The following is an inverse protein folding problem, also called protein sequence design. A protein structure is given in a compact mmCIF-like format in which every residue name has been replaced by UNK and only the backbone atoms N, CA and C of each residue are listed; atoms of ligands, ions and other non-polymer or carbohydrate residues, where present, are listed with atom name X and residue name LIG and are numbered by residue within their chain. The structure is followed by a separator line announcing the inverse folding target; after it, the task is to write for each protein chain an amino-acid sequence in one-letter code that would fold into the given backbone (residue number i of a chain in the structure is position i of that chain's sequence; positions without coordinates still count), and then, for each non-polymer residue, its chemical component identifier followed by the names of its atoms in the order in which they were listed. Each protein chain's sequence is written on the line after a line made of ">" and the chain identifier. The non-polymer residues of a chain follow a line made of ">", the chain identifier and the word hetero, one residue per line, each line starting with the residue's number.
data_IF_375497929203
#
_entry.id   IF_375497929203
#
_cell.length_a   1.000
_cell.length_b   1.000
_cell.length_c   1.000
_cell.angle_alpha   90.00
_cell.angle_beta   90.00
_cell.angle_gamma   90.00
#
_symmetry.space_group_name_H-M   'P 1'
#
loop_
_entity.id
_entity.type
_entity.pdbx_description
1 polymer ?
#
# COMPACT_ATOMS: atom_id res chain seq x y z
N UNK A 1 -11.48 -24.01 32.98
CA UNK A 1 -12.82 -24.47 33.14
C UNK A 1 -13.02 -25.24 32.37
N UNK A 2 -13.03 -26.58 32.23
CA UNK A 2 -13.83 -27.71 31.33
C UNK A 2 -15.11 -28.16 31.41
N UNK A 3 -16.15 -27.06 30.62
CA UNK A 3 -17.32 -27.10 30.48
C UNK A 3 -17.50 -28.88 29.87
N UNK A 4 -17.98 -29.70 31.29
CA UNK A 4 -18.33 -31.36 30.99
C UNK A 4 -19.63 -31.34 29.50
N UNK A 5 -19.05 -31.27 28.41
CA UNK A 5 -20.35 -31.14 27.71
C UNK A 5 -21.17 -32.02 27.46
N UNK A 6 -22.33 -32.27 28.48
CA UNK A 6 -23.79 -32.86 28.89
C UNK A 6 -24.72 -32.55 27.34
N UNK A 7 -25.07 -33.76 26.57
CA UNK A 7 -25.87 -33.52 25.14
C UNK A 7 -27.22 -32.60 25.76
N UNK A 8 -27.54 -32.63 26.55
CA UNK A 8 -29.04 -32.49 27.53
C UNK A 8 -28.43 -30.25 27.70
N UNK A 9 -26.97 -30.11 27.90
CA UNK A 9 -26.80 -28.44 28.04
C UNK A 9 -26.88 -27.94 26.71
N UNK A 10 -26.44 -28.82 25.56
CA UNK A 10 -26.03 -28.73 24.42
C UNK A 10 -27.17 -27.87 24.02
N UNK A 11 -28.02 -29.06 23.88
CA UNK A 11 -29.98 -28.77 23.76
C UNK A 11 -30.15 -27.39 24.05
N UNK A 12 -30.12 -27.52 25.53
CA UNK A 12 -30.73 -26.13 26.15
C UNK A 12 -29.60 -24.80 25.78
N UNK A 13 -28.58 -24.82 25.84
CA UNK A 13 -28.05 -23.78 24.80
C UNK A 13 -28.81 -23.26 23.54
N UNK A 14 -28.69 -24.34 22.84
CA UNK A 14 -29.04 -24.51 21.12
C UNK A 14 -30.29 -24.09 21.53
N UNK A 15 -31.57 -23.88 22.04
CA UNK A 15 -33.07 -23.46 21.94
C UNK A 15 -32.87 -22.30 22.41
N UNK A 16 -32.33 -21.88 23.60
CA UNK A 16 -32.04 -20.64 23.64
C UNK A 16 -31.81 -19.60 22.65
N UNK A 17 -30.22 -19.98 22.40
CA UNK A 17 -29.86 -19.18 21.41
C UNK A 17 -30.95 -19.14 20.04
N UNK A 18 -31.58 -20.16 19.49
CA UNK A 18 -32.72 -19.97 19.10
C UNK A 18 -33.58 -19.20 18.86
N UNK A 19 -33.89 -18.98 19.73
CA UNK A 19 -35.18 -18.59 20.62
C UNK A 19 -34.61 -16.89 20.61
N UNK A 20 -33.88 -16.51 21.36
CA UNK A 20 -32.84 -15.36 20.65
C UNK A 20 -32.88 -14.65 19.77
N UNK A 21 -32.47 -15.51 18.71
CA UNK A 21 -32.14 -15.64 17.15
C UNK A 21 -33.15 -14.92 16.79
N UNK A 22 -34.35 -15.77 17.06
CA UNK A 22 -36.06 -15.60 16.68
C UNK A 22 -36.47 -14.01 16.76
N UNK A 23 -36.17 -13.83 18.26
CA UNK A 23 -36.66 -12.22 18.97
C UNK A 23 -35.91 -11.49 18.39
N UNK A 24 -34.85 -11.04 18.12
CA UNK A 24 -34.20 -10.63 16.95
C UNK A 24 -34.23 -10.04 15.81
N UNK A 25 -34.58 -10.92 14.74
CA UNK A 25 -34.86 -10.71 13.77
C UNK A 25 -36.03 -9.66 13.36
N UNK A 26 -36.11 -8.46 12.52
CA UNK A 26 -37.19 -7.50 12.49
C UNK A 26 -37.79 -8.40 10.98
N UNK A 27 -39.08 -7.64 11.50
CA UNK A 27 -40.05 -8.74 10.92
C UNK A 27 -40.32 -7.79 9.37
N UNK A 28 -39.25 -6.91 8.89
CA UNK A 28 -39.48 -6.28 7.65
C UNK A 28 -38.63 -6.90 6.47
N UNK A 29 -39.13 -7.46 5.82
CA UNK A 29 -37.91 -8.26 4.71
C UNK A 29 -37.15 -7.71 3.83
N UNK A 30 -37.10 -6.21 3.80
CA UNK A 30 -36.25 -5.14 3.26
C UNK A 30 -35.33 -4.82 4.00
N UNK A 31 -34.99 -4.83 5.53
CA UNK A 31 -33.79 -4.65 5.92
C UNK A 31 -33.15 -5.99 5.77
N UNK A 32 -33.34 -7.61 5.17
CA UNK A 32 -32.21 -8.17 4.50
C UNK A 32 -31.63 -7.91 3.30
N UNK A 33 -32.06 -6.66 2.35
CA UNK A 33 -31.24 -6.24 1.40
C UNK A 33 -30.15 -5.92 1.36
N UNK A 34 -28.88 -5.99 0.99
CA UNK A 34 -28.10 -5.04 1.17
C UNK A 34 -28.23 -3.57 1.05
N UNK A 35 -27.68 -2.78 2.00
CA UNK A 35 -28.07 -1.70 1.27
C UNK A 35 -27.30 -0.78 0.47
N UNK A 36 -28.06 -0.24 -0.72
CA UNK A 36 -27.86 0.01 -1.78
C UNK A 36 -26.28 0.95 -2.12
N UNK A 37 -25.90 1.66 -0.58
CA UNK A 37 -25.07 2.48 -0.31
C UNK A 37 -23.97 1.98 0.54
N UNK A 38 -23.67 0.81 0.38
CA UNK A 38 -23.05 -0.32 1.59
C UNK A 38 -21.77 -0.38 1.23
N UNK A 39 -20.74 -0.44 2.22
CA UNK A 39 -19.16 -1.12 2.00
C UNK A 39 -19.22 -2.96 1.13
N UNK A 40 -19.46 -3.39 0.20
CA UNK A 40 -19.75 -4.54 0.18
C UNK A 40 -18.67 -5.68 0.72
N UNK A 41 -17.28 -5.39 1.10
CA UNK A 41 -16.88 -6.00 2.30
C UNK A 41 -17.37 -6.38 3.50
N UNK A 42 -18.18 -5.78 3.76
CA UNK A 42 -19.05 -5.63 5.40
C UNK A 42 -20.15 -6.47 4.89
N UNK A 43 -20.28 -6.63 3.73
CA UNK A 43 -21.58 -7.75 3.28
C UNK A 43 -21.23 -9.00 3.33
N UNK A 44 -20.16 -9.27 2.67
CA UNK A 44 -19.42 -10.64 2.32
C UNK A 44 -19.07 -11.07 3.87
N UNK A 45 -18.81 -9.70 4.76
CA UNK A 45 -18.35 -10.16 5.94
C UNK A 45 -19.44 -10.93 6.50
N UNK A 46 -20.64 -10.03 6.66
CA UNK A 46 -21.69 -11.10 7.40
C UNK A 46 -22.31 -12.52 6.50
N UNK A 47 -22.51 -12.48 5.58
CA UNK A 47 -22.59 -13.78 4.71
C UNK A 47 -21.54 -14.67 5.58
N UNK A 48 -20.45 -14.70 5.46
CA UNK A 48 -19.58 -15.62 5.75
C UNK A 48 -19.36 -15.66 7.07
N UNK A 49 -19.71 -15.01 7.89
CA UNK A 49 -20.15 -15.28 9.22
C UNK A 49 -21.46 -15.81 9.59
N UNK A 50 -22.52 -16.00 8.71
CA UNK A 50 -23.80 -16.29 8.99
C UNK A 50 -23.36 -18.04 8.29
N UNK A 51 -22.99 -18.42 6.92
CA UNK A 51 -22.39 -19.34 6.64
C UNK A 51 -21.54 -20.24 8.20
N UNK A 52 -20.83 -19.36 8.61
CA UNK A 52 -20.12 -20.05 10.08
C UNK A 52 -20.99 -20.32 10.76
N UNK A 53 -21.84 -19.48 11.37
CA UNK A 53 -23.04 -19.85 12.62
C UNK A 53 -23.49 -21.10 12.05
N UNK A 54 -24.30 -21.32 10.91
CA UNK A 54 -25.39 -22.00 10.25
C UNK A 54 -24.28 -23.44 10.66
N UNK A 55 -22.88 -23.53 9.62
CA UNK A 55 -21.90 -24.64 9.84
C UNK A 55 -22.18 -25.06 11.05
N UNK A 56 -21.55 -24.75 12.52
CA UNK A 56 -21.52 -24.53 13.73
C UNK A 56 -22.59 -25.31 13.89
N UNK A 57 -23.63 -24.39 13.86
CA UNK A 57 -25.18 -24.87 14.25
C UNK A 57 -25.48 -26.27 13.98
N UNK A 58 -24.99 -26.69 12.62
CA UNK A 58 -25.26 -27.75 11.72
C UNK A 58 -23.90 -28.79 13.06
N UNK A 59 -22.91 -28.78 12.82
CA UNK A 59 -22.28 -29.19 13.96
C UNK A 59 -22.93 -29.85 15.36
N UNK A 60 -23.02 -28.83 15.82
CA UNK A 60 -24.11 -29.21 17.28
C UNK A 60 -25.08 -30.24 17.38
N UNK A 61 -25.71 -29.95 16.19
CA UNK A 61 -27.00 -30.87 15.86
C UNK A 61 -26.42 -32.60 15.77
N UNK A 62 -25.63 -32.31 14.72
CA UNK A 62 -24.54 -33.79 14.78
C UNK A 62 -24.03 -34.36 15.93
N UNK A 63 -23.39 -33.39 16.44
CA UNK A 63 -22.82 -33.69 18.36
C UNK A 63 -23.96 -34.25 19.11
N UNK A 64 -25.28 -33.28 19.12
CA UNK A 64 -26.49 -34.00 19.76
C UNK A 64 -26.99 -35.13 19.12
N UNK A 65 -26.98 -35.75 17.61
CA UNK A 65 -27.82 -36.59 16.95
C UNK A 65 -26.80 -38.36 17.59
N UNK A 66 -25.29 -37.73 17.55
CA UNK A 66 -24.20 -38.90 17.09
C UNK A 66 -23.78 -39.28 19.16
N UNK A 67 -24.34 -38.85 20.14
CA UNK A 67 -23.84 -39.02 21.47
C UNK A 67 -22.05 -38.30 21.58
N UNK A 68 -21.61 -37.23 20.65
CA UNK A 68 -20.37 -36.68 20.73
C UNK A 68 -19.38 -37.38 19.84
N UNK A 69 -19.94 -38.35 19.34
CA UNK A 69 -18.48 -39.14 18.54
C UNK A 69 -18.96 -38.58 16.79
N UNK A 70 -18.14 -37.55 16.67
CA UNK A 70 -18.10 -37.04 15.57
C UNK A 70 -17.25 -37.75 14.85
N UNK A 71 -16.25 -38.34 15.05
CA UNK A 71 -15.11 -38.99 14.36
C UNK A 71 -15.51 -40.12 12.79
N UNK A 72 -16.62 -40.63 13.30
CA UNK A 72 -17.02 -42.05 12.93
C UNK A 72 -18.10 -41.63 11.61
N UNK A 73 -18.49 -40.04 11.45
CA UNK A 73 -19.79 -40.33 10.14
C UNK A 73 -18.96 -38.72 9.03
N UNK A 74 -19.07 -39.43 7.73
CA UNK A 74 -18.56 -38.77 6.84
C UNK A 74 -18.56 -37.19 6.91
N UNK A 75 -20.09 -36.94 7.06
CA UNK A 75 -20.45 -35.78 6.87
C UNK A 75 -19.94 -34.94 8.29
N UNK A 76 -19.88 -35.30 9.28
CA UNK A 76 -19.07 -34.50 10.73
C UNK A 76 -17.43 -33.96 9.74
N UNK A 77 -17.14 -35.24 9.25
CA UNK A 77 -15.34 -34.64 8.74
C UNK A 77 -15.47 -33.71 8.09
N UNK A 78 -16.59 -33.32 6.73
CA UNK A 78 -16.90 -32.16 5.82
C UNK A 78 -17.45 -31.29 6.60
N UNK A 79 -18.32 -30.85 7.42
CA UNK A 79 -18.72 -29.92 8.16
C UNK A 79 -17.49 -29.07 8.70
N UNK A 80 -16.42 -30.21 9.42
CA UNK A 80 -15.37 -29.67 9.92
C UNK A 80 -14.50 -28.88 9.27
N UNK A 81 -14.22 -29.50 7.98
CA UNK A 81 -13.66 -28.99 6.57
C UNK A 81 -13.73 -27.25 6.28
N UNK A 82 -15.35 -27.97 6.26
CA UNK A 82 -16.27 -26.02 5.38
C UNK A 82 -15.48 -25.36 6.69
N UNK A 83 -15.89 -25.74 8.16
CA UNK A 83 -16.02 -24.68 8.99
C UNK A 83 -14.34 -24.06 9.00
N UNK A 84 -13.09 -24.97 8.92
CA UNK A 84 -11.85 -24.54 8.96
C UNK A 84 -11.37 -23.95 7.52
N UNK A 85 -11.88 -24.02 6.30
CA UNK A 85 -12.23 -23.17 5.21
C UNK A 85 -12.62 -21.42 5.38
N UNK A 86 -13.72 -21.52 6.21
CA UNK A 86 -14.48 -20.16 6.73
C UNK A 86 -13.87 -19.79 7.49
N UNK A 87 -13.15 -20.22 8.74
CA UNK A 87 -12.35 -19.51 9.28
C UNK A 87 -10.89 -19.22 8.28
N UNK A 88 -9.97 -19.91 7.45
CA UNK A 88 -9.27 -19.53 6.46
C UNK A 88 -9.83 -18.10 6.40
N UNK A 89 -11.18 -18.01 5.60
CA UNK A 89 -11.02 -16.67 4.67
C UNK A 89 -11.61 -15.87 5.53
N UNK A 90 -12.14 -16.00 6.76
CA UNK A 90 -12.30 -14.52 7.88
C UNK A 90 -11.34 -14.37 8.03
N UNK A 91 -10.11 -15.44 8.86
CA UNK A 91 -8.87 -14.40 9.29
C UNK A 91 -7.43 -14.63 8.43
N UNK A 92 -7.19 -14.84 7.35
CA UNK A 92 -6.50 -14.80 6.20
C UNK A 92 -7.05 -13.14 4.77
N UNK A 93 -8.11 -13.93 4.93
CA UNK A 93 -8.84 -13.18 3.76
C UNK A 93 -9.27 -11.66 4.18
N UNK A 94 -10.40 -11.54 5.27
CA UNK A 94 -11.02 -10.62 5.71
C UNK A 94 -10.10 -9.76 6.54
N UNK A 95 -10.01 -10.49 7.24
CA UNK A 95 -9.00 -9.27 8.43
C UNK A 95 -7.89 -8.66 7.72
N UNK A 96 -7.40 -8.89 6.43
CA UNK A 96 -6.34 -7.70 6.07
C UNK A 96 -6.80 -6.86 5.45
N UNK A 97 -8.00 -7.14 4.29
CA UNK A 97 -8.87 -6.08 3.81
C UNK A 97 -9.37 -5.25 4.68
N UNK A 98 -9.90 -6.17 6.09
CA UNK A 98 -10.52 -4.78 7.00
C UNK A 98 -9.44 -3.39 7.15
N UNK A 99 -8.31 -4.10 7.97
CA UNK A 99 -7.01 -3.20 8.50
C UNK A 99 -6.63 -2.43 6.91
N UNK A 100 -6.69 -2.76 5.55
CA UNK A 100 -6.78 -1.58 4.39
C UNK A 100 -7.79 -0.49 4.59
N UNK A 101 -8.89 -0.85 4.93
CA UNK A 101 -10.26 -0.36 4.88
C UNK A 101 -10.70 0.43 6.21
N UNK A 102 -9.70 0.31 7.03
CA UNK A 102 -9.76 0.76 8.57
C UNK A 102 -10.31 2.19 8.57
N UNK A 103 -9.56 2.62 7.86
CA UNK A 103 -9.64 4.33 7.75
C UNK A 103 -11.09 4.58 7.00
N UNK A 104 -11.24 3.71 6.20
CA UNK A 104 -12.57 4.27 5.06
C UNK A 104 -13.74 3.85 6.22
N UNK A 105 -13.54 2.89 7.00
CA UNK A 105 -14.67 2.24 7.42
C UNK A 105 -14.88 3.29 9.25
N UNK A 106 -13.72 4.15 9.51
CA UNK A 106 -13.68 4.83 10.70
C UNK A 106 -14.11 6.33 9.97
N UNK A 107 -13.76 6.64 9.01
CA UNK A 107 -14.48 8.16 8.47
C UNK A 107 -15.68 8.10 8.00
N UNK A 108 -16.87 6.81 7.96
CA UNK A 108 -17.55 6.50 7.45
C UNK A 108 -18.78 6.31 8.65
N UNK A 109 -18.42 5.19 9.50
CA UNK A 109 -18.91 5.07 11.16
C UNK A 109 -19.15 7.10 11.84
N UNK A 110 -17.86 7.19 11.72
CA UNK A 110 -18.00 8.85 12.41
C UNK A 110 -18.81 9.64 11.48
N UNK A 111 -18.64 9.81 10.37
CA UNK A 111 -19.88 10.19 9.89
C UNK A 111 -21.20 9.60 9.80
N UNK A 112 -21.60 8.70 10.66
CA UNK A 112 -22.63 8.24 10.79
C UNK A 112 -23.16 9.19 12.05
N UNK A 113 -22.31 8.72 13.06
CA UNK A 113 -22.30 8.90 14.23
C UNK A 113 -22.66 10.89 14.32
N UNK A 114 -21.75 11.51 13.34
CA UNK A 114 -21.75 12.96 13.25
C UNK A 114 -23.11 13.41 12.70
N UNK A 115 -23.68 12.53 12.26
CA UNK A 115 -25.21 12.82 11.32
C UNK A 115 -26.31 12.41 12.27
N UNK A 116 -26.15 11.35 13.26
CA UNK A 116 -27.35 11.16 14.56
C UNK A 116 -27.26 12.03 15.56
N UNK A 117 -25.56 12.61 15.95
CA UNK A 117 -25.89 13.63 16.71
C UNK A 117 -26.50 14.75 16.25
N UNK A 118 -26.39 15.29 15.14
CA UNK A 118 -26.88 16.28 14.08
C UNK A 118 -28.55 16.09 14.09
N UNK A 119 -28.79 14.93 13.79
CA UNK A 119 -29.88 14.69 13.84
C UNK A 119 -30.88 14.73 15.43
N UNK A 120 -30.33 14.69 16.31
CA UNK A 120 -30.69 14.67 18.02
C UNK A 120 -30.18 16.02 18.27
N UNK A 121 -29.66 16.92 17.68
CA UNK A 121 -29.49 17.96 18.09
C UNK A 121 -30.21 18.91 17.42
N UNK A 122 -30.87 18.76 15.79
CA UNK A 122 -31.87 19.55 15.46
C UNK A 122 -33.24 19.37 16.02
N UNK A 123 -33.47 17.59 16.45
CA UNK A 123 -34.56 17.71 17.54
C UNK A 123 -34.46 18.81 18.49
N UNK A 124 -33.57 18.65 19.58
CA UNK A 124 -33.36 19.46 20.16
C UNK A 124 -33.69 20.79 20.25
N UNK A 125 -33.59 21.40 18.99
CA UNK A 125 -33.25 23.27 18.37
C UNK A 125 -34.59 22.93 17.94
N UNK A 126 -35.33 24.01 18.59
CA UNK A 126 -36.96 24.01 17.56
C UNK A 126 -36.70 25.41 16.76
N UNK A 127 -37.43 25.49 15.42
CA UNK A 127 -37.01 26.17 14.40
C UNK A 127 -36.97 27.28 14.81
N UNK A 128 -36.13 28.60 14.17
CA UNK A 128 -36.57 29.66 14.10
C UNK A 128 -35.68 29.72 12.82
N UNK A 129 -37.21 30.46 12.00
CA UNK A 129 -38.17 30.78 10.68
C UNK A 129 -36.77 31.51 10.26
N UNK A 130 -36.63 31.46 8.79
CA UNK A 130 -36.24 32.34 7.49
C UNK A 130 -36.58 32.97 7.43
N UNK A 131 -35.78 34.22 7.23
CA UNK A 131 -35.63 35.44 6.39
C UNK A 131 -34.38 36.01 5.79
N UNK A 132 -34.90 36.03 4.53
CA UNK A 132 -33.87 36.66 3.35
C UNK A 132 -33.70 38.49 3.36
N UNK A 133 -32.40 38.78 3.18
CA UNK A 133 -32.68 40.25 3.02
C UNK A 133 -31.17 40.43 2.04
N UNK A 134 -31.00 40.85 1.39
CA UNK A 134 -29.93 41.59 0.36
C UNK A 134 -29.47 43.14 1.34
N UNK A 135 -27.94 42.90 1.16
CA UNK A 135 -27.32 44.15 0.55
C UNK A 135 -26.91 45.49 1.58
N UNK A 136 -25.73 46.13 1.92
CA UNK A 136 -25.12 46.98 2.21
C UNK A 136 -25.63 48.28 3.06
N UNK A 137 -24.84 48.08 4.51
CA UNK A 137 -23.64 49.07 4.53
C UNK A 137 -23.10 49.91 5.78
N UNK A 138 -21.76 50.50 5.75
CA UNK A 138 -21.19 50.53 6.78
C UNK A 138 -21.63 50.99 8.26
N UNK A 139 -20.99 50.92 9.10
CA UNK A 139 -20.19 51.85 10.39
C UNK A 139 -20.51 51.77 11.66
N UNK A 140 -19.84 51.46 12.14
CA UNK A 140 -19.44 52.19 13.78
C UNK A 140 -20.52 52.25 15.03
N UNK A 141 -19.74 51.58 16.24
CA UNK A 141 -20.02 52.02 17.68
C UNK A 141 -21.08 51.03 18.57
N UNK A 142 -20.36 50.19 18.83
CA UNK A 142 -19.47 49.53 20.35
C UNK A 142 -20.61 49.30 21.61
N UNK A 143 -20.63 48.44 21.91
CA UNK A 143 -20.98 47.94 23.48
C UNK A 143 -20.39 46.56 23.69
N UNK A 144 -19.85 46.39 25.14
CA UNK A 144 -18.71 45.29 25.31
C UNK A 144 -19.55 44.05 26.22
N UNK A 145 -18.78 42.85 26.41
CA UNK A 145 -18.39 42.51 27.51
C UNK A 145 -18.33 40.35 26.59
N UNK A 146 -17.90 39.81 27.30
CA UNK A 146 -16.68 39.59 27.83
C UNK A 146 -15.53 38.63 27.59
N UNK A 147 -14.61 38.74 27.64
CA UNK A 147 -13.38 37.96 28.20
C UNK A 147 -13.41 36.27 27.97
N UNK A 148 -12.72 35.76 27.60
CA UNK A 148 -11.13 34.74 27.74
C UNK A 148 -9.77 34.74 26.52
N UNK A 149 -9.21 34.92 26.40
CA UNK A 149 -8.17 34.95 25.51
C UNK A 149 -7.08 33.61 25.94
N UNK A 150 -6.74 33.33 24.40
CA UNK A 150 -4.90 33.29 24.82
C UNK A 150 -4.84 32.99 22.92
N UNK A 151 -4.35 34.15 22.47
CA UNK A 151 -3.35 33.94 21.21
C UNK A 151 -1.63 33.53 21.94
N UNK A 152 -1.45 33.32 20.87
CA UNK A 152 -0.01 33.86 20.20
C UNK A 152 0.76 32.90 19.20
N UNK A 153 1.49 32.81 18.21
CA UNK A 153 1.24 34.17 17.43
C UNK A 153 2.26 33.06 15.95
N UNK A 154 2.00 34.10 15.02
CA UNK A 154 2.76 34.45 13.96
C UNK A 154 2.90 33.35 12.44
N UNK A 155 2.62 33.52 11.77
CA UNK A 155 3.05 34.18 10.62
C UNK A 155 3.58 33.24 9.40
N UNK A 156 3.35 32.56 8.43
CA UNK A 156 3.84 33.39 6.80
C UNK A 156 3.00 33.51 5.54
N UNK A 157 2.88 34.01 5.03
CA UNK A 157 1.81 33.85 4.05
C UNK A 157 2.31 34.68 2.87
N UNK A 158 3.02 33.84 1.78
CA UNK A 158 3.31 34.21 0.17
C UNK A 158 1.97 34.11 -0.52
N UNK A 159 1.46 34.37 -1.21
CA UNK A 159 0.10 34.78 -2.65
C UNK A 159 1.12 34.61 -3.57
N UNK A 160 1.37 32.65 -4.44
CA UNK A 160 1.15 32.83 -5.87
C UNK A 160 0.23 32.39 -6.97
N UNK A 161 -0.45 33.57 -7.56
CA UNK A 161 -0.97 33.63 -8.86
C UNK A 161 -0.33 32.88 -9.75
N UNK A 162 -0.81 31.29 -10.06
CA UNK A 162 -0.24 31.20 -11.11
C UNK A 162 -1.48 29.57 -11.56
N UNK A 163 -2.07 30.11 -12.77
CA UNK A 163 -2.99 29.21 -13.59
C UNK A 163 -2.41 28.02 -14.27
N UNK A 164 -2.67 27.32 -13.22
CA UNK A 164 -2.04 25.75 -13.41
C UNK A 164 -3.55 24.57 -13.74
N UNK A 165 -3.81 24.21 -15.23
CA UNK A 165 -4.41 23.61 -15.43
C UNK A 165 -3.94 22.06 -15.39
N UNK A 166 -4.53 21.71 -13.74
CA UNK A 166 -4.24 20.33 -13.06
C UNK A 166 -4.67 19.65 -13.69
N UNK A 167 -4.76 18.70 -14.32
CA UNK A 167 -4.92 17.47 -14.46
C UNK A 167 -6.63 16.57 -13.87
N UNK A 168 -7.41 17.07 -13.87
CA UNK A 168 -9.05 16.25 -13.55
C UNK A 168 -8.64 14.88 -13.29
N UNK A 169 -8.28 14.82 -12.10
CA UNK A 169 -8.29 13.12 -11.20
C UNK A 169 -9.96 13.04 -11.61
N UNK A 170 -10.12 11.71 -11.65
CA UNK A 170 -11.54 10.89 -11.72
C UNK A 170 -11.49 11.25 -10.30
N UNK A 171 -11.97 11.84 -9.73
CA UNK A 171 -12.76 11.90 -8.41
C UNK A 171 -14.37 12.45 -8.57
N UNK A 172 -15.38 10.89 -8.31
CA UNK A 172 -16.59 11.70 -8.37
C UNK A 172 -16.96 13.30 -7.82
N UNK A 173 -17.54 13.86 -8.66
CA UNK A 173 -17.86 14.90 -8.54
C UNK A 173 -19.87 15.11 -7.35
N UNK A 174 -19.50 14.94 -6.30
CA UNK A 174 -20.45 14.78 -5.38
C UNK A 174 -21.90 15.59 -5.44
N UNK A 175 -21.66 16.79 -5.80
CA UNK A 175 -22.44 17.72 -6.47
C UNK A 175 -23.78 16.72 -7.47
N UNK A 176 -23.15 15.94 -8.46
CA UNK A 176 -23.84 15.15 -9.44
C UNK A 176 -24.58 14.04 -8.95
N UNK A 177 -24.68 13.89 -7.53
CA UNK A 177 -25.46 12.31 -7.11
C UNK A 177 -26.42 13.21 -6.48
N UNK A 178 -26.55 14.40 -5.52
CA UNK A 178 -27.93 15.13 -5.69
C UNK A 178 -28.83 15.28 -6.55
N UNK A 179 -29.43 14.67 -7.09
CA UNK A 179 -30.16 14.80 -8.13
C UNK A 179 -31.81 15.65 -7.02
N UNK A 180 -32.24 16.41 -7.76
CA UNK A 180 -32.66 17.31 -7.34
C UNK A 180 -34.65 16.92 -7.17
N UNK A 181 -34.78 17.04 -5.84
CA UNK A 181 -36.29 16.16 -5.26
C UNK A 181 -37.22 16.97 -6.15
N UNK A 182 -37.51 18.05 -6.86
CA UNK A 182 -38.88 18.84 -7.21
C UNK A 182 -38.82 18.73 -8.42
N UNK A 183 -39.03 17.63 -9.35
CA UNK A 183 -40.20 17.75 -10.99
C UNK A 183 -40.38 16.36 -11.11
N UNK A 184 -41.66 15.60 -10.75
CA UNK A 184 -42.16 14.98 -11.41
C UNK A 184 -43.36 15.01 -11.90
N UNK A 185 -43.46 16.04 -13.13
CA UNK A 185 -44.39 16.13 -13.82
C UNK A 185 -44.00 16.63 -15.45
N UNK A 186 -44.44 15.66 -16.84
CA UNK A 186 -44.47 16.31 -17.83
C UNK A 186 -42.92 16.55 -18.76
N UNK A 187 -42.15 15.29 -19.10
CA UNK A 187 -42.30 15.42 -20.63
C UNK A 187 -41.30 14.20 -21.65
N UNK A 188 -41.44 13.87 -22.11
CA UNK A 188 -40.83 13.03 -23.59
C UNK A 188 -40.08 14.33 -24.11
N UNK A 189 -39.36 14.34 -24.16
CA UNK A 189 -38.29 15.28 -24.99
C UNK A 189 -36.38 14.83 -24.66
N UNK A 190 -35.99 14.74 -25.64
CA UNK A 190 -34.45 15.20 -26.13
C UNK A 190 -33.28 15.15 -25.35
N UNK A 191 -32.38 14.32 -25.16
CA UNK A 191 -30.74 14.61 -25.16
C UNK A 191 -30.56 15.65 -25.99
N UNK A 192 -30.37 16.73 -25.85
CA UNK A 192 -29.54 18.01 -26.60
C UNK A 192 -27.81 17.26 -26.73
N UNK A 193 -27.74 17.07 -27.62
CA UNK A 193 -26.12 16.90 -28.68
C UNK A 193 -26.20 18.22 -29.16
N UNK A 194 -24.89 18.68 -29.08
CA UNK A 194 -24.60 19.95 -29.57
C UNK A 194 -24.12 19.15 -31.26
N UNK A 195 -25.58 19.62 -32.20
CA UNK A 195 -25.43 19.71 -33.31
C UNK A 195 -24.58 20.91 -34.10
N UNK A 196 -23.45 20.15 -34.50
CA UNK A 196 -23.13 20.70 -35.72
C UNK A 196 -23.64 20.36 -36.59
N UNK A 197 -24.33 21.23 -37.50
CA UNK A 197 -24.70 20.77 -38.68
C UNK A 197 -24.69 19.84 -39.72
N UNK A 198 -24.12 19.00 -39.54
CA UNK A 198 -23.74 18.40 -40.62
C UNK A 198 -24.70 16.45 -39.95
N UNK A 199 -25.35 16.26 -41.11
CA UNK A 199 -26.25 14.95 -40.62
C UNK A 199 -25.94 13.65 -40.34
N UNK A 200 -24.34 13.19 -40.36
CA UNK A 200 -23.56 12.32 -40.75
C UNK A 200 -23.67 11.86 -38.78
N UNK A 201 -24.13 10.83 -38.77
CA UNK A 201 -24.37 10.00 -37.56
C UNK A 201 -22.52 9.52 -36.93
N UNK A 202 -22.15 9.96 -35.83
CA UNK A 202 -21.10 10.09 -35.35
C UNK A 202 -20.88 9.23 -33.99
N UNK A 203 -20.61 7.78 -33.86
CA UNK A 203 -20.83 6.82 -32.90
C UNK A 203 -19.96 7.68 -31.89
N UNK A 204 -20.05 7.16 -30.54
CA UNK A 204 -20.05 7.53 -29.27
C UNK A 204 -18.61 7.03 -28.91
N UNK A 205 -17.67 8.14 -28.46
CA UNK A 205 -16.06 7.70 -28.11
C UNK A 205 -15.82 7.36 -26.53
N UNK A 206 -15.56 5.88 -27.40
CA UNK A 206 -15.38 5.23 -25.78
C UNK A 206 -13.99 5.60 -25.51
N UNK A 207 -13.94 5.44 -23.69
CA UNK A 207 -12.88 5.88 -22.94
C UNK A 207 -12.43 4.56 -23.06
N UNK A 208 -10.95 4.34 -23.76
CA UNK A 208 -10.02 2.85 -23.15
C UNK A 208 -10.24 2.44 -22.02
N UNK A 209 -10.93 1.20 -21.39
CA UNK A 209 -11.09 0.44 -20.73
C UNK A 209 -10.45 -0.20 -20.58
N UNK A 210 -9.50 0.02 -19.45
CA UNK A 210 -8.34 -1.09 -19.37
C UNK A 210 -8.51 -2.42 -18.97
N UNK A 211 -8.09 -3.93 -19.64
CA UNK A 211 -8.32 -5.13 -19.87
C UNK A 211 -7.86 -5.05 -18.01
N UNK A 212 -8.74 -5.85 -17.06
CA UNK A 212 -8.42 -6.87 -15.92
C UNK A 212 -7.12 -8.06 -16.29
N UNK A 213 -6.06 -6.96 -15.79
CA UNK A 213 -4.93 -7.57 -15.59
C UNK A 213 -5.48 -9.45 -14.30
N UNK A 214 -5.42 -10.53 -15.41
CA UNK A 214 -4.84 -11.68 -14.24
C UNK A 214 -4.09 -11.14 -12.42
N UNK A 215 -4.62 -11.12 -12.01
CA UNK A 215 -3.85 -11.33 -10.39
C UNK A 215 -2.48 -11.61 -10.51
N UNK A 216 -1.70 -10.81 -10.91
CA UNK A 216 0.02 -11.07 -10.81
C UNK A 216 -0.01 -10.65 -9.20
N UNK A 217 0.87 -11.89 -8.90
CA UNK A 217 0.89 -11.91 -7.35
C UNK A 217 2.01 -10.65 -7.13
N UNK A 218 0.90 -9.98 -6.24
CA UNK A 218 1.57 -8.52 -5.63
C UNK A 218 2.33 -8.78 -4.25
N UNK A 219 3.30 -10.38 -4.43
CA UNK A 219 3.84 -10.17 -3.62
C UNK A 219 5.80 -10.20 -4.42
N UNK A 220 5.46 -9.82 -5.46
CA UNK A 220 6.92 -9.62 -6.53
C UNK A 220 7.12 -8.48 -6.82
N UNK A 221 6.35 -7.46 -6.23
CA UNK A 221 7.27 -6.18 -6.26
C UNK A 221 8.56 -6.11 -5.55
N UNK A 222 9.89 -6.77 -6.88
CA UNK A 222 11.06 -6.55 -6.35
C UNK A 222 10.98 -5.71 -6.00
N UNK A 223 12.10 -5.67 -4.48
CA UNK A 223 12.41 -4.22 -3.80
C UNK A 223 12.46 -3.49 -4.35
N UNK A 224 12.06 -1.78 -4.65
CA UNK A 224 12.55 -1.44 -5.70
C UNK A 224 14.41 -0.97 -5.53
N UNK A 225 14.48 -1.67 -6.64
CA UNK A 225 16.14 -2.31 -6.65
C UNK A 225 16.51 -1.06 -5.75
N UNK A 226 17.61 -1.05 -4.77
CA UNK A 226 18.32 0.19 -3.78
C UNK A 226 19.07 0.15 -5.24
N UNK A 227 19.00 1.99 -5.56
CA UNK A 227 19.44 2.41 -6.33
C UNK A 227 21.15 2.25 -5.86
N UNK A 228 21.64 0.99 -6.97
CA UNK A 228 23.02 0.78 -7.03
C UNK A 228 23.70 2.10 -7.47
N UNK A 229 24.79 2.49 -6.93
CA UNK A 229 25.82 3.55 -7.71
C UNK A 229 26.38 3.25 -8.75
N UNK A 230 25.96 3.60 -9.71
CA UNK A 230 26.58 3.37 -11.44
C UNK A 230 28.03 3.25 -11.40
N UNK A 231 28.91 4.33 -10.37
CA UNK A 231 30.29 4.07 -10.22
C UNK A 231 30.69 2.84 -9.65
N UNK A 232 30.23 2.35 -8.94
CA UNK A 232 30.55 0.87 -7.87
C UNK A 232 30.00 -0.13 -9.16
N UNK A 233 29.09 0.17 -10.04
CA UNK A 233 28.91 -1.18 -10.90
C UNK A 233 30.15 -1.02 -11.43
N UNK A 234 30.30 -0.03 -12.18
CA UNK A 234 31.22 0.29 -13.55
C UNK A 234 32.78 0.06 -12.84
N UNK A 235 33.19 0.07 -11.58
CA UNK A 235 34.38 -0.16 -10.95
C UNK A 235 34.34 -1.69 -10.91
N UNK A 236 33.25 -2.60 -9.87
CA UNK A 236 32.92 -4.19 -9.89
C UNK A 236 33.43 -4.47 -11.37
N UNK A 237 33.11 -3.35 -12.48
CA UNK A 237 32.63 -4.48 -13.60
C UNK A 237 33.87 -4.15 -14.99
N UNK A 238 34.51 -3.04 -14.67
CA UNK A 238 36.10 -2.97 -15.31
C UNK A 238 37.55 -3.62 -14.77
N UNK A 239 36.89 -3.26 -12.96
CA UNK A 239 38.50 -3.47 -12.56
C UNK A 239 38.40 -4.52 -11.73
N UNK A 240 37.35 -5.24 -10.76
CA UNK A 240 36.86 -6.07 -10.02
C UNK A 240 36.83 -7.37 -10.61
N UNK A 241 35.99 -7.34 -11.94
CA UNK A 241 35.51 -8.59 -12.56
C UNK A 241 36.10 -9.10 -13.74
N UNK A 242 36.46 -9.88 -13.62
CA UNK A 242 37.53 -10.70 -14.58
C UNK A 242 36.81 -11.34 -15.71
N UNK A 243 35.49 -10.89 -15.83
CA UNK A 243 34.33 -11.24 -17.16
C UNK A 243 34.64 -10.01 -18.07
N UNK A 244 35.04 -11.09 -19.42
CA UNK A 244 34.82 -9.99 -20.75
C UNK A 244 33.20 -9.33 -20.94
N UNK A 245 33.44 -8.20 -20.59
CA UNK A 245 32.32 -6.79 -21.24
C UNK A 245 32.11 -6.78 -22.70
N UNK A 246 30.85 -7.21 -23.70
CA UNK A 246 30.34 -6.77 -24.40
C UNK A 246 30.36 -5.66 -24.82
N UNK A 247 31.42 -4.88 -25.41
CA UNK A 247 31.58 -3.23 -26.32
C UNK A 247 31.01 -3.44 -27.37
N UNK A 248 29.74 -2.00 -28.13
CA UNK A 248 29.51 -2.26 -29.11
C UNK A 248 30.61 -1.69 -30.24
N UNK A 249 30.29 -2.25 -31.44
CA UNK A 249 31.45 -1.60 -32.43
C UNK A 249 30.80 0.19 -32.44
N UNK A 250 32.02 0.59 -32.88
CA UNK A 250 32.43 1.83 -32.71
C UNK A 250 31.63 3.31 -33.53
N UNK A 251 31.68 2.44 -35.00
CA UNK A 251 30.45 2.74 -36.13
C UNK A 251 28.98 2.20 -35.97
N UNK A 252 28.30 1.20 -35.02
CA UNK A 252 27.44 0.98 -34.37
C UNK A 252 26.40 2.14 -34.12
N UNK A 253 24.72 1.67 -34.99
CA UNK A 253 23.93 2.79 -33.91
C UNK A 253 23.57 2.90 -33.08
N UNK A 254 23.97 2.05 -32.09
CA UNK A 254 24.07 2.10 -30.72
C UNK A 254 24.73 2.88 -30.17
N UNK A 255 26.21 3.15 -31.02
CA UNK A 255 27.07 4.35 -30.12
C UNK A 255 26.72 5.57 -30.52
N UNK A 256 26.03 6.08 -31.98
CA UNK A 256 26.44 7.29 -32.14
C UNK A 256 24.66 7.57 -32.72
N UNK A 257 24.50 8.46 -32.27
CA UNK A 257 22.62 8.62 -32.35
C UNK A 257 23.28 9.73 -33.67
N UNK A 258 22.26 9.95 -34.73
CA UNK A 258 21.66 10.53 -35.82
C UNK A 258 23.12 11.80 -36.37
N UNK A 259 23.49 10.54 -36.70
CA UNK A 259 24.88 11.28 -37.45
C UNK A 259 25.90 12.10 -36.75
N UNK A 260 26.10 11.78 -35.43
CA UNK A 260 26.90 12.67 -34.56
C UNK A 260 26.57 13.81 -33.36
N UNK A 261 25.04 13.69 -33.86
CA UNK A 261 24.66 14.79 -32.96
C UNK A 261 24.37 14.42 -31.57
N UNK A 262 24.72 13.14 -31.19
CA UNK A 262 24.59 12.54 -29.55
C UNK A 262 25.62 11.52 -29.38
N UNK A 263 26.08 10.45 -28.50
CA UNK A 263 26.42 9.77 -27.85
C UNK A 263 25.48 9.06 -27.02
N UNK A 264 25.19 7.54 -27.07
CA UNK A 264 24.41 7.16 -26.24
C UNK A 264 25.22 6.38 -25.27
N UNK A 265 24.61 6.73 -23.63
CA UNK A 265 25.18 6.17 -22.47
C UNK A 265 25.45 4.54 -22.69
N UNK A 266 26.52 4.30 -22.04
CA UNK A 266 25.99 2.38 -21.22
C UNK A 266 24.80 2.18 -20.71
N UNK A 267 24.07 3.09 -20.25
CA UNK A 267 22.53 2.62 -19.58
C UNK A 267 21.48 2.59 -21.02
N UNK A 268 21.94 3.67 -21.57
CA UNK A 268 20.93 4.46 -22.50
C UNK A 268 20.81 3.28 -24.09
N UNK A 269 21.76 2.28 -23.99
CA UNK A 269 22.42 1.33 -24.70
C UNK A 269 21.43 0.27 -23.94
N UNK A 270 21.63 -0.03 -22.85
CA UNK A 270 21.17 -0.82 -22.04
C UNK A 270 19.44 -0.98 -22.41
N UNK A 271 18.82 0.43 -22.00
CA UNK A 271 17.19 0.22 -22.53
C UNK A 271 17.09 0.64 -23.83
N UNK A 272 17.59 0.64 -24.75
CA UNK A 272 17.50 -0.19 -25.66
C UNK A 272 17.51 -0.94 -26.86
N UNK A 273 18.63 -2.27 -25.62
CA UNK A 273 18.21 -3.63 -25.86
C UNK A 273 17.44 -3.65 -25.39
N UNK A 274 16.49 -3.63 -24.14
CA UNK A 274 15.84 -4.02 -23.44
C UNK A 274 14.30 -3.92 -24.32
N UNK A 275 14.73 -2.73 -24.80
CA UNK A 275 13.56 -2.10 -26.49
C UNK A 275 13.33 -3.01 -27.46
N UNK A 276 14.48 -3.53 -27.79
CA UNK A 276 14.76 -5.07 -29.08
C UNK A 276 14.23 -6.22 -28.31
N UNK A 277 14.95 -6.33 -27.32
CA UNK A 277 14.34 -7.47 -26.63
C UNK A 277 12.55 -7.79 -26.45
N UNK A 278 11.83 -6.64 -26.08
CA UNK A 278 10.67 -6.66 -26.07
C UNK A 278 10.22 -6.36 -27.25
N UNK A 279 10.38 -5.99 -28.43
CA UNK A 279 9.99 -5.64 -29.61
C UNK A 279 10.32 -7.00 -30.53
N UNK A 280 11.37 -7.70 -30.29
CA UNK A 280 11.69 -9.26 -31.14
C UNK A 280 10.58 -10.49 -29.87
N UNK A 281 10.64 -10.58 -28.72
CA UNK A 281 9.90 -11.33 -27.89
C UNK A 281 8.14 -11.11 -28.51
N UNK A 282 7.43 -9.94 -29.02
CA UNK A 282 6.04 -9.85 -28.51
C UNK A 282 5.87 -9.11 -30.34
N UNK A 283 6.94 -9.33 -30.82
CA UNK A 283 6.87 -9.52 -32.77
C UNK A 283 5.90 -7.82 -32.81
N UNK A 284 5.81 -7.42 -32.14
CA UNK A 284 5.58 -5.47 -32.09
C UNK A 284 6.14 -4.39 -31.81
N UNK A 285 6.49 -3.91 -32.86
CA UNK A 285 6.74 -2.04 -32.55
C UNK A 285 6.36 -1.42 -31.62
N UNK A 286 7.23 -1.13 -30.55
CA UNK A 286 6.89 0.05 -29.89
C UNK A 286 6.58 1.42 -30.32
N UNK A 287 5.58 2.01 -30.24
CA UNK A 287 5.04 3.50 -30.82
C UNK A 287 6.30 4.40 -30.42
N UNK A 288 6.62 5.43 -31.36
CA UNK A 288 7.64 6.56 -30.87
C UNK A 288 7.20 7.24 -29.81
N UNK A 289 8.19 7.76 -28.66
CA UNK A 289 7.86 8.03 -27.25
C UNK A 289 6.89 9.22 -27.47
N UNK A 290 6.06 9.17 -26.69
CA UNK A 290 4.75 10.22 -26.32
C UNK A 290 4.97 11.54 -25.95
N UNK A 291 4.65 12.46 -26.22
CA UNK A 291 5.07 13.97 -25.76
C UNK A 291 5.31 14.00 -24.27
N UNK A 292 3.78 13.26 -23.70
CA UNK A 292 4.07 13.32 -22.02
C UNK A 292 5.05 12.58 -21.40
N UNK A 293 5.81 11.21 -22.13
CA UNK A 293 7.00 10.37 -21.46
C UNK A 293 8.36 11.20 -22.14
N UNK A 294 8.28 12.37 -23.54
CA UNK A 294 9.41 13.00 -23.60
C UNK A 294 9.33 14.05 -22.26
N UNK A 295 8.13 14.72 -22.05
CA UNK A 295 8.26 16.10 -20.71
C UNK A 295 8.38 15.14 -19.21
N UNK A 296 8.30 13.62 -19.41
CA UNK A 296 8.58 12.91 -18.21
C UNK A 296 10.10 12.56 -17.87
N UNK A 297 10.30 12.78 -19.36
CA UNK A 297 12.33 12.16 -19.36
C UNK A 297 12.62 13.68 -19.41
N UNK A 298 12.47 14.54 -19.20
CA UNK A 298 13.17 16.11 -19.75
C UNK A 298 13.02 16.78 -17.36
N UNK A 299 12.04 16.19 -17.32
CA UNK A 299 11.96 16.01 -15.76
C UNK A 299 12.37 15.89 -14.73
N UNK A 300 12.70 14.13 -15.54
CA UNK A 300 13.52 13.37 -14.25
C UNK A 300 14.95 13.63 -14.92
N UNK A 301 15.26 14.33 -15.20
CA UNK A 301 16.80 14.70 -15.53
C UNK A 301 17.57 13.69 -16.67
N UNK A 302 17.03 13.00 -17.37
CA UNK A 302 17.02 12.10 -18.10
C UNK A 302 17.07 12.15 -19.77
N UNK A 303 16.83 13.32 -19.84
CA UNK A 303 16.82 13.69 -21.52
C UNK A 303 17.40 15.21 -21.87
N UNK A 304 17.98 15.64 -20.65
CA UNK A 304 19.04 17.03 -21.74
C UNK A 304 19.67 17.53 -20.78
N UNK A 305 19.97 17.47 -19.24
CA UNK A 305 21.02 17.87 -17.97
C UNK A 305 22.06 17.03 -17.80
N UNK A 306 22.06 15.89 -18.58
CA UNK A 306 22.90 15.03 -18.16
C UNK A 306 24.49 15.49 -18.54
N UNK A 307 25.16 15.34 -17.87
CA UNK A 307 26.89 15.66 -18.38
C UNK A 307 27.02 14.25 -19.39
N UNK A 308 26.68 13.92 -19.84
CA UNK A 308 27.02 13.18 -21.22
C UNK A 308 28.25 13.41 -22.14
N UNK A 309 29.34 12.86 -21.83
CA UNK A 309 30.47 13.59 -22.75
C UNK A 309 31.35 12.44 -23.36
N UNK A 310 31.73 11.87 -24.18
CA UNK A 310 32.33 11.01 -24.70
C UNK A 310 31.18 9.82 -25.54
N UNK A 311 30.11 9.55 -24.74
CA UNK A 311 28.96 8.78 -24.37
C UNK A 311 29.43 7.78 -23.17
N UNK A 312 30.23 8.88 -21.89
CA UNK A 312 30.28 7.97 -20.61
C UNK A 312 29.31 9.76 -19.60
N UNK A 313 28.63 8.91 -18.54
CA UNK A 313 28.19 9.58 -18.23
C UNK A 313 28.58 9.73 -17.11
N UNK A 314 28.57 11.57 -16.90
CA UNK A 314 29.43 12.37 -15.82
C UNK A 314 28.82 12.74 -15.23
N UNK A 315 27.16 12.37 -15.22
CA UNK A 315 26.01 12.97 -13.95
C UNK A 315 26.19 11.85 -12.58
N UNK A 316 26.75 12.91 -11.97
CA UNK A 316 26.68 12.23 -10.65
C UNK A 316 27.63 12.35 -9.62
N UNK A 317 28.77 13.16 -10.10
CA UNK A 317 30.40 13.47 -9.81
C UNK A 317 29.69 14.58 -8.35
N UNK A 318 29.05 15.42 -7.98
CA UNK A 318 28.50 16.23 -7.32
C UNK A 318 27.63 15.86 -6.28
N UNK A 319 27.30 14.59 -6.26
CA UNK A 319 26.27 13.92 -5.33
C UNK A 319 26.80 12.44 -4.93
N UNK A 320 27.83 12.25 -5.07
CA UNK A 320 28.03 10.93 -5.53
C UNK A 320 29.17 10.28 -4.03
N UNK A 321 30.14 11.14 -3.75
CA UNK A 321 30.31 10.43 -2.26
C UNK A 321 29.81 10.48 -1.50
N UNK A 322 28.29 10.52 -1.13
CA UNK A 322 27.04 10.72 -0.04
C UNK A 322 26.60 9.69 -0.46
N UNK A 323 26.36 9.32 -1.88
CA UNK A 323 25.64 7.78 -2.22
C UNK A 323 26.36 6.30 -1.81
N UNK A 324 27.73 6.85 -2.89
CA UNK A 324 28.11 5.61 -2.42
C UNK A 324 29.11 5.41 -0.94
N UNK A 325 29.00 6.19 -0.01
CA UNK A 325 29.20 6.30 1.39
C UNK A 325 27.67 5.25 1.68
N UNK A 326 26.61 6.00 1.38
CA UNK A 326 25.38 5.52 2.09
C UNK A 326 24.88 3.83 1.52
N UNK A 327 25.63 3.70 0.52
CA UNK A 327 25.52 2.38 -0.01
C UNK A 327 26.31 1.37 0.33
N UNK A 328 27.49 1.52 0.70
CA UNK A 328 28.51 1.05 1.09
C UNK A 328 28.60 0.90 3.09
N UNK A 329 28.18 2.15 3.76
CA UNK A 329 28.50 2.41 5.13
C UNK A 329 26.55 1.70 5.32
N UNK A 330 25.75 1.46 4.86
CA UNK A 330 24.55 0.75 4.71
C UNK A 330 24.51 -0.82 4.71
N UNK A 331 25.83 -1.22 4.14
CA UNK A 331 26.37 -2.95 4.11
C UNK A 331 27.19 -3.10 5.85
N UNK A 332 27.56 -1.72 6.00
CA UNK A 332 28.25 -2.05 7.55
C UNK A 332 27.14 -2.07 8.59
N UNK A 333 26.12 -1.12 8.17
CA UNK A 333 25.13 -0.83 9.14
C UNK A 333 23.85 -1.60 9.41
N UNK A 334 23.95 -2.87 8.87
CA UNK A 334 23.19 -3.98 8.99
C UNK A 334 22.80 -3.95 10.62
N UNK A 335 21.90 -3.67 11.16
CA UNK A 335 21.56 -3.33 12.42
C UNK A 335 21.46 -4.20 13.37
N UNK A 336 22.33 -3.54 14.08
CA UNK A 336 22.79 -3.98 15.52
C UNK A 336 23.36 -5.89 15.53
N UNK A 337 24.25 -6.05 14.39
CA UNK A 337 24.46 -7.69 14.07
C UNK A 337 24.96 -8.06 15.54
N UNK A 338 24.90 -9.04 15.95
CA UNK A 338 25.47 -9.71 17.51
C UNK A 338 26.69 -10.14 17.36
N UNK A 339 27.24 -9.69 18.38
CA UNK A 339 28.77 -9.48 18.84
C UNK A 339 29.08 -10.67 18.45
N UNK A 340 28.27 -12.19 18.25
CA UNK A 340 28.83 -13.30 17.85
C UNK A 340 28.78 -13.29 16.42
N UNK A 341 27.80 -12.54 15.35
CA UNK A 341 27.92 -12.32 14.26
C UNK A 341 29.12 -11.69 13.62
N UNK A 342 29.25 -10.26 13.93
CA UNK A 342 30.64 -9.77 14.52
C UNK A 342 32.16 -10.59 14.38
N UNK A 343 31.86 -11.64 15.32
CA UNK A 343 33.27 -12.23 15.73
C UNK A 343 33.33 -13.27 14.27
N UNK A 344 31.91 -14.06 13.86
CA UNK A 344 32.03 -14.89 13.01
C UNK A 344 32.59 -14.36 11.59
N UNK A 345 32.20 -13.45 11.00
CA UNK A 345 32.34 -12.64 10.19
C UNK A 345 34.02 -12.05 9.92
N UNK A 346 34.51 -11.76 11.22
CA UNK A 346 36.25 -12.34 11.07
C UNK A 346 37.03 -13.09 11.52
N UNK A 347 35.96 -14.30 11.69
CA UNK A 347 36.60 -15.44 11.94
C UNK A 347 37.10 -15.42 10.65
N UNK A 348 38.60 -15.99 9.70
CA UNK A 348 39.04 -16.42 8.71
C UNK A 348 38.41 -17.84 8.06
N UNK A 349 37.21 -17.87 7.06
CA UNK A 349 36.72 -19.31 6.96
C UNK A 349 38.12 -20.12 6.54
N UNK A 350 37.95 -21.04 7.48
CA UNK A 350 38.89 -22.26 7.11
C UNK A 350 38.48 -23.18 6.08
N UNK A 351 38.40 -22.65 4.55
CA UNK A 351 38.52 -23.48 4.04
C UNK A 351 39.83 -24.54 3.89
N UNK A 352 39.58 -26.01 3.66
CA UNK A 352 40.53 -26.84 4.15
C UNK A 352 42.31 -26.74 3.94
N UNK A 353 43.11 -26.57 4.95
CA UNK A 353 44.44 -26.14 4.90
C UNK A 353 45.22 -26.80 6.19
N UNK A 354 45.58 -27.74 5.94
CA UNK A 354 46.61 -28.21 7.39
C UNK A 354 46.35 -28.23 9.04
N UNK A 355 45.72 -28.37 9.12
CA UNK A 355 45.23 -28.37 11.12
C UNK A 355 47.08 -27.97 11.59
N UNK A 356 47.19 -26.76 11.47
CA UNK A 356 48.54 -26.40 12.43
C UNK A 356 48.99 -25.03 12.57
N UNK A 357 47.74 -23.82 12.70
CA UNK A 357 48.63 -22.74 13.18
C UNK A 357 47.72 -21.76 13.83
N UNK A 358 48.15 -21.99 15.39
CA UNK A 358 48.29 -20.85 16.29
C UNK A 358 47.04 -20.10 17.23
N UNK A 359 46.06 -20.88 17.73
CA UNK A 359 45.47 -20.65 19.40
C UNK A 359 45.43 -22.07 20.01
N UNK A 360 46.58 -22.18 20.52
CA UNK A 360 46.78 -22.88 21.29
C UNK A 360 45.80 -23.07 22.57
N UNK A 361 45.56 -24.45 22.97
CA UNK A 361 44.40 -24.69 24.01
C UNK A 361 44.92 -24.13 25.10
N UNK A 362 44.49 -22.93 25.60
CA UNK A 362 45.22 -22.19 26.95
C UNK A 362 45.27 -20.55 27.46
N UNK A 363 45.44 -20.42 25.68
CA UNK A 363 45.43 -18.56 25.25
C UNK A 363 44.28 -17.98 26.02
N UNK A 364 42.93 -18.56 25.81
CA UNK A 364 42.14 -17.82 26.43
C UNK A 364 41.82 -18.12 27.74
N UNK A 365 42.20 -18.91 28.62
CA UNK A 365 42.90 -19.33 30.22
C UNK A 365 44.13 -17.93 30.69
N UNK A 366 44.85 -17.80 29.79
CA UNK A 366 45.98 -17.00 30.25
C UNK A 366 44.91 -15.78 30.14
N UNK A 367 44.46 -15.00 28.78
CA UNK A 367 43.62 -14.04 28.95
C UNK A 367 42.96 -13.75 30.04
N UNK A 368 42.41 -14.55 30.54
CA UNK A 368 41.31 -14.68 31.81
C UNK A 368 42.41 -14.39 33.03
N UNK A 369 43.05 -15.26 33.41
CA UNK A 369 44.04 -15.16 34.67
C UNK A 369 44.55 -13.99 34.50
N UNK A 370 45.65 -13.11 33.21
CA UNK A 370 45.40 -11.73 33.71
C UNK A 370 45.09 -10.75 33.50
N UNK A 371 43.89 -10.50 33.32
CA UNK A 371 42.41 -9.54 33.82
C UNK A 371 41.77 -9.84 35.15
N UNK A 372 42.08 -11.19 35.63
CA UNK A 372 41.58 -11.36 37.02
C UNK A 372 43.09 -10.65 37.89
N UNK A 373 44.01 -10.80 37.81
CA UNK A 373 45.52 -10.11 38.38
C UNK A 373 45.37 -8.73 38.05
N UNK A 374 45.08 -7.98 37.10
CA UNK A 374 45.08 -6.56 36.80
C UNK A 374 44.04 -6.10 37.73
N UNK A 375 42.98 -6.97 37.90
CA UNK A 375 41.80 -6.38 38.73
C UNK A 375 41.96 -6.68 40.44
N UNK A 376 42.69 -7.60 40.53
CA UNK A 376 43.39 -7.84 41.79
C UNK A 376 44.58 -6.32 42.07
N UNK A 377 45.26 -6.25 41.66
CA UNK A 377 45.98 -5.57 41.39
C UNK A 377 45.62 -3.96 41.89
N UNK A 378 44.34 -3.53 41.10
CA UNK A 378 43.62 -2.47 40.81
C UNK A 378 42.48 -2.42 42.38
N UNK A 379 42.63 -3.69 42.65
CA UNK A 379 41.97 -3.83 44.38
C UNK A 379 42.68 -3.05 45.16
N UNK A 380 44.12 -3.91 45.45
CA UNK A 380 44.92 -3.32 46.06
C UNK A 380 45.40 -2.20 45.95
N UNK A 381 45.61 -2.01 45.09
CA UNK A 381 45.54 0.21 44.74
C UNK A 381 44.19 0.86 45.60
N UNK A 382 43.33 0.61 45.82
CA UNK A 382 42.57 1.13 46.03
C UNK A 382 41.99 0.74 47.74
N UNK A 383 43.23 0.45 48.37
CA UNK A 383 43.05 0.36 50.17
C UNK A 383 44.52 1.22 50.25
#
# INVERSE_FOLDING_TARGET
>A
MGVADSTADLLSTLTTALESASSAFPEDQQQFLPPIEGISLLDVKNDLLLSYLQNLAFLTILKLRNGGDIGKSEMGSEVVKKLIELRVYLERGVRPLENKLKYQIDKVTRAADDAERRATQRSNSAPAVSKKSTTKSANQGSDISDIDSEEEDDDDAEQLTGHMNEDISAAPRPAALLRNQAASKKDTASTKSRATATGAYKPPRITPTSMPESASNRTNDQPARKRRSQLLDEYIDEELSTAPRAQPSIGSNSTIVKHGRGTMSSRDREKERERTDYEERNFVRLPAISKAEKRKARLSGESNRRDLFGGEDWTGLGGLGDRINRTVAGKARGEGGSVLERREKRRRDTQDGPRGDGAAMGDSFEKRRKILQGRAEKKGRRK
#
